data_IF_757057094164
#
_entry.id   IF_757057094164
#
_cell.length_a   1.000
_cell.length_b   1.000
_cell.length_c   1.000
_cell.angle_alpha   90.00
_cell.angle_beta   90.00
_cell.angle_gamma   90.00
#
_symmetry.space_group_name_H-M   'P 1'
#
loop_
_entity.id
_entity.type
_entity.pdbx_description
1 polymer ?
#
# COMPACT_ATOMS: atom_id res chain seq x y z
N UNK A 1 -4.01 -37.43 37.62
CA UNK A 1 -5.32 -37.17 36.88
C UNK A 1 -4.93 -36.65 35.56
N UNK A 2 -5.24 -37.49 34.33
CA UNK A 2 -5.27 -36.83 33.24
C UNK A 2 -5.96 -35.81 33.00
N UNK A 3 -6.15 -34.97 32.20
CA UNK A 3 -6.41 -33.73 31.84
C UNK A 3 -6.85 -33.74 30.41
N UNK A 4 -7.55 -35.13 29.63
CA UNK A 4 -7.67 -35.34 28.11
C UNK A 4 -9.21 -34.93 27.71
N UNK A 5 -8.69 -33.80 26.68
CA UNK A 5 -9.53 -33.24 25.65
C UNK A 5 -10.68 -32.43 25.60
N UNK A 6 -11.28 -31.18 25.16
CA UNK A 6 -12.30 -31.26 24.72
C UNK A 6 -12.02 -30.18 23.39
N UNK A 7 -11.51 -30.49 22.17
CA UNK A 7 -12.63 -30.85 21.07
C UNK A 7 -13.07 -30.11 20.00
N UNK A 8 -12.67 -29.90 18.91
CA UNK A 8 -13.16 -29.65 17.73
C UNK A 8 -12.94 -28.05 17.27
N UNK A 9 -11.45 -28.40 16.56
CA UNK A 9 -11.60 -27.43 15.50
C UNK A 9 -12.41 -27.15 14.41
N UNK A 10 -13.20 -26.10 15.13
CA UNK A 10 -14.60 -25.91 14.23
C UNK A 10 -13.85 -25.65 13.50
N UNK A 11 -14.23 -26.04 11.90
CA UNK A 11 -13.18 -25.40 10.72
C UNK A 11 -13.61 -24.26 10.10
N UNK A 12 -15.04 -23.54 10.50
CA UNK A 12 -15.77 -22.36 10.29
C UNK A 12 -15.84 -21.55 11.99
N UNK A 13 -14.28 -20.87 12.20
CA UNK A 13 -14.79 -20.25 13.27
C UNK A 13 -16.47 -19.34 13.26
N UNK A 14 -16.69 -19.13 14.90
CA UNK A 14 -17.98 -18.11 14.81
C UNK A 14 -17.54 -16.58 14.11
N UNK A 15 -19.06 -16.47 13.53
CA UNK A 15 -19.22 -14.79 13.08
C UNK A 15 -18.71 -13.93 14.17
N UNK A 16 -17.66 -12.85 13.39
CA UNK A 16 -17.09 -11.50 14.20
C UNK A 16 -15.77 -12.45 14.91
N UNK A 17 -15.83 -13.31 15.37
CA UNK A 17 -14.43 -13.91 16.02
C UNK A 17 -12.97 -13.01 15.51
N UNK A 18 -12.20 -13.07 16.26
CA UNK A 18 -10.83 -12.60 15.69
C UNK A 18 -9.97 -13.49 14.35
N UNK A 19 -10.60 -15.03 14.60
CA UNK A 19 -10.31 -15.54 13.94
C UNK A 19 -10.98 -15.73 12.55
N UNK A 20 -12.54 -15.27 12.68
CA UNK A 20 -13.39 -15.15 11.43
C UNK A 20 -12.52 -13.89 10.31
N UNK A 21 -12.43 -12.79 11.50
CA UNK A 21 -11.37 -11.41 10.79
C UNK A 21 -10.46 -11.68 10.01
N UNK A 22 -9.41 -12.56 10.67
CA UNK A 22 -8.03 -12.35 10.48
C UNK A 22 -8.33 -13.69 9.32
N UNK A 23 -9.24 -14.21 8.60
CA UNK A 23 -8.95 -15.80 7.36
C UNK A 23 -9.87 -14.61 6.62
N UNK A 24 -10.96 -13.50 6.82
CA UNK A 24 -11.73 -12.87 5.62
C UNK A 24 -11.03 -11.24 6.10
N UNK A 25 -9.84 -11.57 6.09
CA UNK A 25 -9.45 -9.74 5.74
C UNK A 25 -9.12 -9.07 4.54
N UNK A 26 -9.09 -9.84 3.86
CA UNK A 26 -9.24 -9.68 1.72
C UNK A 26 -10.34 -9.16 1.31
N UNK A 27 -11.69 -10.23 1.82
CA UNK A 27 -13.42 -10.15 1.25
C UNK A 27 -13.54 -8.62 2.02
N UNK A 28 -13.14 -8.59 3.30
CA UNK A 28 -13.70 -7.43 4.37
C UNK A 28 -13.18 -6.19 3.75
N UNK A 29 -12.35 -5.99 3.75
CA UNK A 29 -11.65 -4.84 3.12
C UNK A 29 -12.14 -4.57 1.85
N UNK A 30 -11.83 -5.27 0.89
CA UNK A 30 -12.41 -5.13 -0.36
C UNK A 30 -13.66 -4.73 -0.16
N UNK A 31 -14.83 -5.13 0.46
CA UNK A 31 -15.78 -4.53 0.28
C UNK A 31 -15.85 -3.37 0.99
N UNK A 32 -15.26 -2.85 1.68
CA UNK A 32 -15.25 -1.41 2.54
C UNK A 32 -14.38 -0.32 1.11
N UNK A 33 -13.26 -0.97 0.71
CA UNK A 33 -13.06 -0.61 -0.64
C UNK A 33 -14.30 -0.10 -1.53
N UNK A 34 -15.04 -0.95 -1.94
CA UNK A 34 -16.14 -1.57 -2.67
C UNK A 34 -16.98 -0.02 -2.40
N UNK A 35 -17.70 0.15 -1.20
CA UNK A 35 -18.23 1.02 -0.73
C UNK A 35 -18.04 2.61 -1.17
N UNK A 36 -16.43 2.78 -1.04
CA UNK A 36 -16.14 4.04 -2.16
C UNK A 36 -16.26 4.45 -3.33
N UNK A 37 -16.00 3.36 -4.22
CA UNK A 37 -16.66 2.87 -5.39
C UNK A 37 -17.85 2.93 -5.64
N UNK A 38 -18.98 1.96 -5.46
CA UNK A 38 -20.21 2.06 -5.65
C UNK A 38 -20.94 4.04 -5.01
N UNK A 39 -19.99 4.25 -4.05
CA UNK A 39 -20.52 6.03 -3.60
C UNK A 39 -20.47 7.27 -4.43
N UNK A 40 -19.27 6.58 -5.93
CA UNK A 40 -19.06 7.70 -6.93
C UNK A 40 -20.19 7.50 -7.90
N UNK A 41 -20.94 6.65 -7.67
CA UNK A 41 -22.02 6.54 -8.63
C UNK A 41 -23.47 7.22 -8.12
N UNK A 42 -23.32 7.20 -6.89
CA UNK A 42 -24.23 8.11 -6.25
C UNK A 42 -24.55 9.33 -6.56
N UNK A 43 -24.90 10.54 -7.07
CA UNK A 43 -24.93 11.55 -7.26
C UNK A 43 -24.61 12.48 -5.85
N UNK A 44 -25.42 12.05 -4.70
CA UNK A 44 -24.99 12.73 -3.25
C UNK A 44 -23.99 12.29 -2.22
N UNK A 45 -23.44 10.75 -2.38
CA UNK A 45 -21.99 10.34 -1.90
C UNK A 45 -21.21 10.91 -3.21
N UNK A 46 -21.03 11.36 -3.97
CA UNK A 46 -19.89 11.46 -5.19
C UNK A 46 -18.64 12.26 -4.72
N UNK A 47 -18.92 13.04 -3.88
CA UNK A 47 -17.78 14.49 -3.57
C UNK A 47 -17.26 13.74 -2.28
N UNK A 48 -17.96 12.89 -1.63
CA UNK A 48 -17.01 12.13 -0.37
C UNK A 48 -16.18 11.33 -1.15
N UNK A 49 -17.28 10.56 -1.77
CA UNK A 49 -16.16 9.24 -2.40
C UNK A 49 -14.83 10.10 -3.26
N UNK A 50 -15.04 10.45 -4.16
CA UNK A 50 -14.17 11.39 -4.86
C UNK A 50 -12.85 11.63 -4.23
N UNK A 51 -13.42 12.41 -2.64
CA UNK A 51 -12.32 12.63 -1.97
C UNK A 51 -11.04 12.04 -1.37
N UNK A 52 -11.76 10.24 -1.57
CA UNK A 52 -10.56 9.27 -0.96
C UNK A 52 -10.24 8.56 -2.20
N UNK A 53 -10.91 8.77 -3.29
CA UNK A 53 -10.17 8.06 -4.61
C UNK A 53 -9.41 8.93 -5.15
N UNK A 54 -9.48 10.21 -6.00
CA UNK A 54 -9.07 11.18 -6.76
C UNK A 54 -7.64 11.31 -6.01
N UNK A 55 -6.61 12.13 -6.50
CA UNK A 55 -5.29 12.64 -6.44
C UNK A 55 -5.99 14.73 -6.10
N UNK A 56 -5.80 14.98 -4.77
CA UNK A 56 -6.34 16.13 -4.85
C UNK A 56 -5.37 17.05 -4.78
N UNK A 57 -5.40 18.73 -4.92
CA UNK A 57 -4.62 19.58 -4.88
C UNK A 57 -4.34 19.77 -6.23
N UNK A 58 -4.82 19.90 -7.62
CA UNK A 58 -4.73 20.18 -9.20
C UNK A 58 -4.45 21.57 -8.79
N UNK A 59 -2.82 21.78 -9.38
CA UNK A 59 -2.08 23.41 -8.82
C UNK A 59 -2.33 23.83 -10.90
N UNK A 60 -3.02 23.27 -11.65
CA UNK A 60 -2.64 23.17 -13.52
C UNK A 60 -3.04 24.92 -13.70
N UNK A 61 -1.95 25.08 -13.83
CA UNK A 61 -1.69 26.69 -14.64
C UNK A 61 -2.06 26.35 -16.39
N UNK A 62 -2.80 27.13 -16.61
CA UNK A 62 -3.60 26.76 -18.44
C UNK A 62 -2.92 27.60 -19.01
N UNK A 63 -1.51 27.25 -19.14
CA UNK A 63 -0.99 28.37 -20.42
C UNK A 63 -1.22 27.68 -21.85
N UNK A 64 -1.86 28.13 -22.89
CA UNK A 64 -2.41 28.13 -24.17
C UNK A 64 -1.47 26.76 -24.85
N UNK A 65 -0.17 26.20 -24.44
CA UNK A 65 0.45 25.34 -25.58
C UNK A 65 0.64 23.57 -25.20
N UNK A 66 0.93 23.85 -23.53
CA UNK A 66 0.70 21.93 -23.42
C UNK A 66 -0.06 22.69 -21.81
N UNK A 67 -1.00 21.99 -21.32
CA UNK A 67 -1.41 21.52 -20.10
C UNK A 67 -1.09 20.38 -19.02
N UNK A 68 0.30 20.76 -18.66
CA UNK A 68 1.02 20.21 -17.91
C UNK A 68 0.55 20.17 -16.18
N UNK A 69 -0.55 19.19 -15.89
CA UNK A 69 -1.22 19.07 -14.64
C UNK A 69 -0.28 18.50 -13.46
N UNK A 70 0.22 19.94 -12.82
CA UNK A 70 0.48 19.82 -11.71
C UNK A 70 -0.17 19.71 -10.34
N UNK A 71 0.31 19.27 -9.62
CA UNK A 71 -0.17 18.82 -7.81
C UNK A 71 0.69 19.76 -7.16
N UNK A 72 0.17 19.84 -6.10
CA UNK A 72 0.77 20.27 -4.70
C UNK A 72 -0.02 19.70 -3.63
N UNK A 73 1.16 19.20 -2.34
CA UNK A 73 0.57 18.86 -0.93
C UNK A 73 -0.23 19.20 -0.40
N UNK A 74 -1.24 18.25 0.45
CA UNK A 74 -2.29 18.64 1.26
C UNK A 74 -2.75 17.62 1.80
N UNK A 75 -3.77 18.00 3.09
CA UNK A 75 -4.11 17.48 4.35
C UNK A 75 -5.41 16.33 3.38
N UNK A 76 -5.42 16.41 2.35
CA UNK A 76 -6.63 15.19 1.70
C UNK A 76 -5.64 14.21 0.85
N UNK A 77 -4.35 14.52 0.60
CA UNK A 77 -3.37 13.22 0.80
C UNK A 77 -3.73 12.38 1.40
N UNK A 78 -3.95 12.44 2.63
CA UNK A 78 -4.52 11.76 3.99
C UNK A 78 -5.52 10.89 3.41
N UNK A 79 -6.89 11.26 2.86
CA UNK A 79 -7.58 10.64 2.56
C UNK A 79 -7.18 9.82 1.48
N UNK A 80 -6.61 10.18 0.87
CA UNK A 80 -6.06 9.23 -0.91
C UNK A 80 -4.87 8.01 -0.49
N UNK A 81 -4.29 8.24 0.85
CA UNK A 81 -3.58 7.53 1.29
C UNK A 81 -4.24 6.63 1.54
N UNK A 82 -5.42 6.44 2.36
CA UNK A 82 -5.89 5.86 3.37
C UNK A 82 -6.74 4.75 2.35
N UNK A 83 -7.61 5.13 1.17
CA UNK A 83 -8.03 4.54 0.35
C UNK A 83 -7.26 3.70 -0.38
N UNK A 84 -6.22 4.01 -0.69
CA UNK A 84 -4.71 3.13 -1.32
C UNK A 84 -4.53 2.10 -0.81
N UNK A 85 -4.11 2.61 1.13
CA UNK A 85 -3.88 1.63 1.80
C UNK A 85 -5.10 0.46 2.33
N UNK A 86 -5.87 0.16 1.70
CA UNK A 86 -6.97 -0.76 1.77
C UNK A 86 -6.87 -1.34 0.37
N UNK A 87 -6.24 -0.67 -0.56
CA UNK A 87 -5.65 -1.18 -2.07
C UNK A 87 -4.68 -2.20 -2.09
N UNK A 88 -3.69 -1.38 -0.89
CA UNK A 88 -2.83 -2.24 -0.74
C UNK A 88 -2.82 -3.64 0.08
N UNK A 89 -3.82 -3.52 1.13
CA UNK A 89 -4.25 -5.05 1.57
C UNK A 89 -4.57 -6.23 0.45
N UNK A 90 -5.35 -5.61 -0.18
CA UNK A 90 -6.23 -6.52 -1.02
C UNK A 90 -5.25 -7.48 -2.46
N UNK A 91 -4.22 -6.43 -2.79
CA UNK A 91 -3.34 -6.60 -3.36
C UNK A 91 -2.39 -7.91 -3.03
N UNK A 92 -2.44 -7.07 -1.77
CA UNK A 92 -1.20 -7.84 -1.27
C UNK A 92 -1.50 -9.50 -0.59
N UNK A 93 -3.11 -9.62 -0.09
CA UNK A 93 -3.74 -10.91 0.01
C UNK A 93 -3.55 -11.59 -1.41
N UNK A 94 -4.04 -11.26 -2.21
CA UNK A 94 -3.94 -11.81 -3.77
C UNK A 94 -2.52 -12.49 -4.39
N UNK A 95 -1.48 -11.52 -3.63
CA UNK A 95 0.11 -11.77 -4.28
C UNK A 95 0.28 -13.31 -3.76
N UNK A 96 -0.32 -13.23 -2.22
CA UNK A 96 0.21 -13.95 -1.17
C UNK A 96 -0.78 -15.60 -1.85
N UNK A 97 -2.09 -15.32 -1.69
CA UNK A 97 -2.91 -16.76 -2.49
C UNK A 97 -2.49 -17.20 -3.23
N UNK A 98 -2.30 -15.79 -4.65
CA UNK A 98 -2.44 -17.02 -6.19
C UNK A 98 -1.16 -16.91 -6.58
N UNK A 99 -0.16 -16.36 -6.20
CA UNK A 99 1.14 -16.54 -6.91
C UNK A 99 2.36 -17.40 -5.43
N UNK A 100 2.41 -16.42 -4.53
CA UNK A 100 3.43 -17.33 -3.41
C UNK A 100 3.27 -18.74 -2.75
N UNK A 101 1.95 -18.45 -2.07
CA UNK A 101 1.20 -19.53 -1.59
C UNK A 101 1.34 -20.81 -2.85
N UNK A 102 1.04 -20.66 -3.88
CA UNK A 102 0.73 -21.39 -5.27
C UNK A 102 2.79 -21.91 -5.17
N UNK A 103 3.68 -21.01 -5.32
CA UNK A 103 4.60 -21.53 -5.67
C UNK A 103 5.48 -22.42 -4.53
N UNK A 104 4.91 -21.48 -2.93
CA UNK A 104 5.71 -22.92 -1.98
C UNK A 104 5.11 -24.03 -2.11
N UNK A 105 3.80 -24.17 -2.32
CA UNK A 105 3.38 -25.50 -2.52
C UNK A 105 3.85 -26.59 -3.08
N UNK A 106 4.33 -25.49 -4.68
CA UNK A 106 5.16 -26.64 -5.45
C UNK A 106 6.51 -27.04 -5.04
N UNK A 107 7.25 -26.23 -4.45
CA UNK A 107 8.85 -26.31 -3.77
C UNK A 107 8.84 -27.18 -2.60
N UNK A 108 7.26 -27.24 -1.87
CA UNK A 108 7.34 -28.21 -0.82
C UNK A 108 8.03 -27.92 0.51
N UNK A 109 8.01 -26.18 1.04
CA UNK A 109 9.26 -25.77 1.49
C UNK A 109 8.38 -25.91 2.69
N UNK A 110 9.43 -26.04 4.31
CA UNK A 110 8.92 -25.84 5.32
C UNK A 110 8.37 -24.77 5.91
N UNK A 111 6.97 -25.13 6.79
CA UNK A 111 6.53 -23.86 7.47
C UNK A 111 7.46 -22.81 8.02
N UNK A 112 8.51 -22.88 8.62
CA UNK A 112 9.35 -21.72 9.20
C UNK A 112 10.03 -21.20 7.58
N UNK A 113 10.02 -21.43 6.51
CA UNK A 113 10.97 -21.58 5.37
C UNK A 113 9.51 -20.92 4.59
N UNK A 114 8.30 -21.50 4.58
CA UNK A 114 7.49 -20.53 4.11
C UNK A 114 6.85 -19.35 4.06
N UNK A 115 6.73 -19.25 5.95
CA UNK A 115 6.83 -17.37 6.01
C UNK A 115 7.63 -16.77 5.64
N UNK A 116 9.05 -16.70 5.86
CA UNK A 116 10.28 -15.58 5.19
C UNK A 116 10.19 -15.84 3.66
N UNK A 117 10.07 -16.82 2.71
CA UNK A 117 8.95 -16.46 1.65
C UNK A 117 8.46 -15.84 0.96
N UNK A 118 7.53 -15.73 1.95
CA UNK A 118 5.92 -15.45 1.42
C UNK A 118 6.57 -13.62 2.18
N UNK A 119 7.16 -12.99 3.24
CA UNK A 119 7.48 -11.81 3.61
C UNK A 119 8.39 -11.41 2.56
N UNK A 120 9.55 -12.13 1.99
CA UNK A 120 10.81 -11.86 0.92
C UNK A 120 9.91 -11.84 0.06
N UNK A 121 9.24 -12.74 -0.63
CA UNK A 121 8.82 -12.90 -1.71
C UNK A 121 7.29 -11.23 -2.31
N UNK A 122 6.89 -10.84 -1.35
CA UNK A 122 5.84 -9.71 -1.23
C UNK A 122 6.55 -8.60 -1.28
N UNK A 123 7.85 -8.29 -0.73
CA UNK A 123 9.09 -7.34 -0.79
C UNK A 123 9.76 -7.16 -1.96
N UNK A 124 9.95 -8.41 -3.07
CA UNK A 124 10.33 -8.64 -4.15
C UNK A 124 9.65 -7.71 -5.11
N UNK A 125 8.01 -8.40 -5.19
CA UNK A 125 7.27 -7.34 -5.90
C UNK A 125 7.19 -6.13 -6.06
N UNK A 126 6.80 -5.65 -4.60
CA UNK A 126 6.62 -3.89 -4.60
C UNK A 126 8.03 -3.44 -4.80
N UNK A 127 9.49 -3.93 -4.53
CA UNK A 127 10.34 -3.35 -5.21
C UNK A 127 10.63 -3.37 -6.12
N UNK A 128 9.98 -3.99 -7.36
CA UNK A 128 10.11 -4.88 -8.07
C UNK A 128 9.24 -3.81 -9.49
N UNK A 129 8.23 -3.17 -8.63
CA UNK A 129 7.23 -2.37 -9.63
C UNK A 129 7.62 -0.83 -8.96
N UNK A 130 8.52 -0.81 -7.65
CA UNK A 130 8.74 0.03 -7.68
C UNK A 130 10.17 0.94 -8.70
N UNK A 131 10.60 0.22 -8.89
CA UNK A 131 12.01 -0.03 -9.46
C UNK A 131 11.40 0.45 -11.07
N UNK A 132 10.64 -0.15 -11.37
CA UNK A 132 10.02 -0.20 -13.00
C UNK A 132 9.66 1.20 -13.04
N UNK A 133 8.66 1.85 -12.11
CA UNK A 133 8.04 3.18 -12.13
C UNK A 133 8.98 4.05 -11.64
N UNK A 134 9.50 3.99 -10.90
CA UNK A 134 10.90 4.96 -10.97
C UNK A 134 11.93 5.36 -11.94
N UNK A 135 12.38 4.20 -12.30
CA UNK A 135 12.72 4.19 -13.52
C UNK A 135 12.29 4.94 -14.84
N UNK A 136 11.21 4.75 -15.07
CA UNK A 136 9.87 5.55 -15.85
C UNK A 136 10.16 6.77 -15.47
N UNK A 137 9.72 7.29 -14.05
CA UNK A 137 10.09 8.74 -14.22
C UNK A 137 11.07 9.58 -14.27
N UNK A 138 12.67 8.49 -14.05
CA UNK A 138 13.75 9.03 -14.39
C UNK A 138 14.10 9.40 -15.44
N UNK A 139 13.39 8.12 -16.50
CA UNK A 139 13.73 8.27 -18.00
C UNK A 139 12.95 9.74 -18.69
N UNK A 140 11.36 9.80 -17.85
CA UNK A 140 10.93 10.79 -18.73
C UNK A 140 11.33 12.16 -18.25
N UNK A 141 11.96 12.70 -17.14
CA UNK A 141 12.24 13.91 -16.86
C UNK A 141 13.78 13.92 -17.02
N UNK A 142 14.00 12.96 -17.61
CA UNK A 142 15.77 12.80 -18.65
C UNK A 142 17.27 13.59 -16.74
N UNK A 143 16.43 13.08 -16.03
CA UNK A 143 17.12 13.56 -14.70
C UNK A 143 18.88 12.61 -14.78
N UNK A 144 18.71 11.70 -15.03
CA UNK A 144 19.94 10.65 -15.73
C UNK A 144 21.19 11.75 -16.46
N UNK A 145 20.80 12.32 -17.49
CA UNK A 145 21.69 13.54 -17.70
C UNK A 145 21.42 14.76 -17.59
N UNK A 146 20.57 15.19 -16.55
CA UNK A 146 20.31 16.98 -15.85
C UNK A 146 20.53 16.32 -14.33
N UNK A 147 21.01 16.03 -13.75
CA UNK A 147 21.28 16.19 -12.52
C UNK A 147 21.14 17.20 -11.44
N UNK A 148 21.45 18.28 -12.31
CA UNK A 148 21.05 19.62 -12.09
C UNK A 148 19.98 20.26 -11.50
N UNK A 149 18.97 19.63 -12.21
CA UNK A 149 17.58 20.00 -12.99
C UNK A 149 16.63 19.76 -11.18
N UNK A 150 17.41 18.52 -10.66
CA UNK A 150 16.73 18.53 -9.43
C UNK A 150 16.42 19.61 -8.03
N UNK A 151 17.50 20.21 -8.54
CA UNK A 151 17.64 21.27 -7.89
C UNK A 151 17.59 22.90 -7.96
N UNK A 152 17.08 22.97 -9.30
CA UNK A 152 17.07 24.33 -9.98
C UNK A 152 15.38 24.44 -9.52
N UNK A 153 15.08 26.07 -9.12
CA UNK A 153 13.70 26.23 -8.34
C UNK A 153 13.58 25.74 -6.87
N UNK A 154 14.53 25.12 -6.49
CA UNK A 154 14.38 25.05 -4.67
C UNK A 154 14.01 25.87 -4.22
N UNK A 155 12.53 25.62 -3.03
CA UNK A 155 11.72 24.93 -2.91
C UNK A 155 10.48 24.69 -4.08
N UNK A 156 10.89 23.41 -3.93
CA UNK A 156 9.70 22.76 -5.37
C UNK A 156 8.33 22.59 -4.85
N UNK A 157 7.46 23.39 -5.38
CA UNK A 157 5.76 23.69 -4.93
C UNK A 157 5.25 23.13 -5.57
N UNK A 158 5.64 22.09 -7.05
CA UNK A 158 4.64 21.74 -7.96
C UNK A 158 5.43 20.04 -8.18
N UNK A 159 4.57 18.75 -8.21
CA UNK A 159 4.87 18.10 -8.68
C UNK A 159 4.03 17.02 -9.95
N UNK A 160 4.42 16.68 -10.53
CA UNK A 160 4.03 15.88 -11.77
C UNK A 160 2.90 14.55 -10.79
N UNK A 161 1.21 14.84 -11.89
CA UNK A 161 0.76 13.57 -11.64
C UNK A 161 1.42 12.25 -10.97
N UNK A 162 2.29 11.64 -11.77
CA UNK A 162 2.80 10.52 -11.43
C UNK A 162 3.96 10.33 -10.69
N UNK A 163 4.65 11.46 -10.42
CA UNK A 163 5.11 11.49 -9.28
C UNK A 163 4.56 11.31 -8.09
N UNK A 164 3.87 12.33 -7.99
CA UNK A 164 2.26 12.63 -6.56
C UNK A 164 2.07 11.23 -6.19
N UNK A 165 1.41 10.44 -7.40
CA UNK A 165 1.04 9.06 -7.19
C UNK A 165 2.03 8.30 -6.68
N UNK A 166 2.80 7.87 -7.52
CA UNK A 166 4.31 7.03 -6.43
C UNK A 166 4.52 7.30 -5.12
N UNK A 167 4.55 8.69 -4.78
CA UNK A 167 4.72 8.91 -3.23
C UNK A 167 3.49 8.01 -2.39
N UNK A 168 2.29 8.43 -3.22
CA UNK A 168 1.27 8.27 -2.27
C UNK A 168 0.80 6.66 -2.00
N UNK A 169 1.24 5.66 -2.92
CA UNK A 169 1.26 4.03 -3.34
C UNK A 169 2.45 4.22 -2.52
N UNK A 170 3.82 4.22 -2.61
CA UNK A 170 4.72 4.13 -1.27
C UNK A 170 4.48 4.36 -0.17
N UNK A 171 3.79 5.32 0.56
CA UNK A 171 3.35 5.80 1.70
C UNK A 171 2.19 4.26 2.29
N UNK A 172 0.97 4.25 1.30
CA UNK A 172 0.01 3.09 1.26
C UNK A 172 1.09 1.93 1.82
N UNK A 173 1.59 1.66 0.70
CA UNK A 173 2.14 0.62 0.86
C UNK A 173 2.98 0.39 2.39
N UNK A 174 3.95 0.92 3.24
CA UNK A 174 4.56 1.01 4.48
C UNK A 174 3.36 1.10 5.06
N UNK A 175 2.48 1.66 5.06
CA UNK A 175 0.83 1.83 6.03
C UNK A 175 0.88 0.37 6.10
N UNK A 176 0.73 -0.51 5.19
CA UNK A 176 -0.24 -1.67 4.87
C UNK A 176 0.30 -3.19 5.73
N UNK A 177 1.86 -2.57 6.09
CA UNK A 177 2.40 -3.26 6.47
C UNK A 177 2.02 -4.15 8.08
N UNK A 178 1.46 -2.96 8.66
CA UNK A 178 0.82 -2.80 10.47
C UNK A 178 -0.02 -3.59 10.21
N UNK A 179 -1.08 -3.63 9.89
CA UNK A 179 -2.31 -4.39 9.49
C UNK A 179 -2.02 -5.95 9.27
N UNK A 180 -0.90 -5.35 8.09
CA UNK A 180 -0.63 -7.58 7.43
C UNK A 180 0.29 -8.12 8.68
N UNK A 181 0.95 -7.51 9.63
CA UNK A 181 1.94 -7.91 10.84
C UNK A 181 1.24 -8.63 12.00
N UNK A 182 -0.10 -7.78 11.91
CA UNK A 182 -1.72 -8.49 12.70
C UNK A 182 -2.17 -9.90 12.13
N UNK A 183 -2.78 -9.69 10.32
CA UNK A 183 -2.97 -10.17 9.85
C UNK A 183 -2.35 -12.01 9.77
N UNK A 184 -1.16 -11.99 9.75
CA UNK A 184 -0.03 -13.02 9.72
C UNK A 184 0.08 -13.68 10.82
N UNK A 185 -0.48 -13.20 12.06
CA UNK A 185 0.01 -13.36 13.60
C UNK A 185 1.83 -13.67 13.63
N UNK A 186 2.19 -12.72 13.11
CA UNK A 186 3.92 -12.78 13.18
C UNK A 186 4.13 -13.12 14.96
N UNK A 187 5.35 -13.80 15.28
CA UNK A 187 5.44 -13.74 16.52
C UNK A 187 5.93 -12.16 17.26
N UNK A 188 5.82 -12.62 18.64
CA UNK A 188 5.78 -11.58 19.28
C UNK A 188 7.46 -11.00 19.30
N UNK A 189 8.46 -12.11 19.37
CA UNK A 189 9.98 -11.57 19.09
C UNK A 189 10.14 -10.78 17.88
N UNK A 190 9.60 -10.96 16.47
CA UNK A 190 9.71 -10.61 15.32
C UNK A 190 9.36 -9.28 15.67
N UNK A 191 7.84 -8.86 15.83
CA UNK A 191 7.01 -7.98 15.78
C UNK A 191 8.05 -6.39 16.23
N UNK A 192 8.75 -6.13 17.31
CA UNK A 192 9.00 -4.93 17.20
C UNK A 192 9.84 -4.54 15.88
N UNK A 193 11.05 -5.44 15.89
CA UNK A 193 12.11 -5.27 14.59
C UNK A 193 11.17 -4.91 13.25
N UNK A 194 10.06 -5.37 12.40
CA UNK A 194 9.53 -5.41 11.58
C UNK A 194 9.03 -3.51 11.86
N UNK A 195 8.31 -3.53 12.97
CA UNK A 195 7.70 -2.60 13.24
C UNK A 195 8.44 -0.94 13.19
N UNK A 196 9.42 -1.34 13.39
CA UNK A 196 10.75 -0.06 13.15
C UNK A 196 11.10 -0.31 12.11
N UNK A 197 11.50 -0.94 11.21
CA UNK A 197 11.77 -1.07 10.25
C UNK A 197 10.62 -0.59 9.05
N UNK A 198 9.62 -0.79 9.05
CA UNK A 198 8.58 -0.31 8.76
C UNK A 198 7.96 1.19 9.02
N UNK A 199 7.68 1.80 9.96
CA UNK A 199 7.90 3.03 10.78
C UNK A 199 9.20 4.12 10.02
N UNK A 200 10.36 3.49 10.47
CA UNK A 200 12.00 4.53 9.64
C UNK A 200 11.38 4.26 7.68
N UNK A 201 10.91 3.43 7.39
CA UNK A 201 10.60 3.37 5.93
C UNK A 201 9.33 4.24 5.51
N UNK A 202 8.40 4.62 6.72
CA UNK A 202 7.31 5.70 6.49
C UNK A 202 8.02 7.27 6.74
N UNK A 203 8.78 7.23 7.81
CA UNK A 203 9.14 8.58 8.04
C UNK A 203 9.97 8.78 6.77
N UNK A 204 10.94 8.09 6.36
CA UNK A 204 12.11 8.68 5.29
C UNK A 204 11.30 9.19 4.02
N UNK A 205 9.86 8.33 3.50
CA UNK A 205 9.67 8.52 2.89
C UNK A 205 8.31 9.67 2.78
N UNK A 206 7.77 10.53 4.25
CA UNK A 206 6.95 10.97 4.26
C UNK A 206 7.93 12.33 3.91
N UNK A 207 8.92 12.15 4.75
CA UNK A 207 10.17 13.06 4.58
C UNK A 207 10.24 13.79 3.25
N UNK A 208 10.53 13.02 2.57
CA UNK A 208 11.11 12.59 1.17
C UNK A 208 10.29 13.20 0.32
N UNK A 209 8.71 13.12 0.80
CA UNK A 209 7.19 13.52 0.02
C UNK A 209 6.99 15.21 0.43
N UNK A 210 7.80 15.92 1.70
CA UNK A 210 7.29 17.25 2.20
C UNK A 210 8.76 17.87 1.74
N UNK A 211 9.76 17.34 1.93
CA UNK A 211 11.11 18.13 1.52
C UNK A 211 11.73 18.01 -0.08
N UNK A 212 10.60 17.27 -0.63
CA UNK A 212 10.58 16.98 -2.05
C UNK A 212 11.68 18.41 -2.89
#
# INVERSE_FOLDING_TARGET
MAFKGRKSSNKNPPFFSHEFVIQNHADIVSCVALLFVVGLMIQATSPYAYMFIALHHNSTEQTNVESVVRYTYGLKDVCVTFFYFLICIVIHAIIQEYILDKISRKLHLSKVKHSKFNESGQLLFFYGMSIFWGGHIILKENLLLNFSSLWEGYPHTEMVFMFKFFFIIQLAYWLHQFPELYFQKVKKEEMPEKICYATVALIFISAAYIFK
#
